data_IF_931233114202
#
_entry.id   IF_931233114202
#
_cell.length_a   1.000
_cell.length_b   1.000
_cell.length_c   1.000
_cell.angle_alpha   90.00
_cell.angle_beta   90.00
_cell.angle_gamma   90.00
#
_symmetry.space_group_name_H-M   'P 1'
#
loop_
_entity.id
_entity.type
_entity.pdbx_description
1 polymer ?
#
# COMPACT_ATOMS: atom_id res chain seq x y z
N UNK A 1 -45.10 -58.97 -46.06
CA UNK A 1 -44.91 -60.30 -45.25
C UNK A 1 -44.27 -60.02 -44.09
N UNK A 2 -44.44 -60.52 -42.74
CA UNK A 2 -44.32 -61.90 -41.55
C UNK A 2 -43.05 -60.32 -41.14
N UNK A 3 -43.33 -59.95 -40.27
CA UNK A 3 -43.53 -60.77 -38.48
C UNK A 3 -42.06 -60.99 -38.39
N UNK A 4 -41.87 -60.56 -36.93
CA UNK A 4 -40.42 -60.91 -35.81
C UNK A 4 -40.67 -60.50 -34.99
N UNK A 5 -41.28 -60.76 -33.49
CA UNK A 5 -41.27 -60.14 -32.53
C UNK A 5 -39.87 -61.57 -32.04
N UNK A 6 -40.02 -60.61 -30.62
CA UNK A 6 -39.22 -60.96 -29.82
C UNK A 6 -38.53 -60.29 -29.01
N UNK A 7 -38.57 -59.93 -27.79
CA UNK A 7 -38.58 -60.47 -26.38
C UNK A 7 -37.71 -60.80 -26.02
N UNK A 8 -37.19 -59.43 -25.25
CA UNK A 8 -36.16 -60.37 -23.67
C UNK A 8 -36.59 -58.67 -22.91
N UNK A 9 -37.30 -59.64 -21.92
CA UNK A 9 -37.36 -58.79 -20.64
C UNK A 9 -35.89 -59.34 -19.56
N UNK A 10 -35.39 -58.03 -19.14
CA UNK A 10 -34.78 -58.09 -17.40
C UNK A 10 -34.17 -57.33 -17.11
N UNK A 11 -33.98 -56.56 -15.95
CA UNK A 11 -33.29 -56.49 -15.11
C UNK A 11 -32.76 -54.94 -14.87
N UNK A 12 -33.48 -54.56 -14.16
CA UNK A 12 -33.21 -53.19 -13.39
C UNK A 12 -32.26 -53.32 -12.42
N UNK A 13 -30.94 -52.96 -13.38
CA UNK A 13 -29.85 -52.82 -11.98
C UNK A 13 -29.47 -50.73 -12.06
N UNK A 14 -30.04 -50.47 -10.85
CA UNK A 14 -30.42 -49.27 -10.16
C UNK A 14 -28.87 -48.93 -9.90
N UNK A 15 -27.55 -49.01 -10.34
CA UNK A 15 -26.73 -47.70 -10.13
C UNK A 15 -26.91 -46.78 -10.00
N UNK A 16 -27.19 -46.56 -8.64
CA UNK A 16 -27.10 -44.87 -8.18
C UNK A 16 -26.01 -44.23 -8.08
N UNK A 17 -25.25 -44.04 -9.09
CA UNK A 17 -23.62 -43.20 -9.32
C UNK A 17 -24.30 -41.96 -8.27
N UNK A 18 -23.86 -41.85 -7.11
CA UNK A 18 -23.94 -40.36 -6.35
C UNK A 18 -23.12 -39.52 -6.81
N UNK A 19 -23.01 -38.54 -8.38
CA UNK A 19 -22.24 -37.76 -8.78
C UNK A 19 -21.85 -36.92 -7.62
N UNK A 20 -20.85 -36.75 -6.88
CA UNK A 20 -20.47 -35.71 -6.02
C UNK A 20 -20.23 -34.87 -6.86
N UNK A 21 -20.78 -33.55 -6.29
CA UNK A 21 -20.57 -32.00 -6.76
C UNK A 21 -18.89 -32.22 -6.70
N UNK A 22 -17.85 -31.81 -7.66
CA UNK A 22 -16.94 -31.36 -6.91
C UNK A 22 -17.14 -29.85 -6.62
N UNK A 23 -16.71 -30.09 -5.38
CA UNK A 23 -16.68 -28.64 -4.94
C UNK A 23 -15.36 -27.88 -5.64
N UNK A 24 -15.20 -27.61 -6.61
CA UNK A 24 -14.26 -26.42 -7.14
C UNK A 24 -13.87 -25.79 -5.72
N UNK A 25 -12.39 -25.61 -5.78
CA UNK A 25 -11.89 -24.89 -4.68
C UNK A 25 -12.41 -23.39 -4.84
N UNK A 26 -12.97 -22.87 -3.71
CA UNK A 26 -13.07 -21.58 -3.57
C UNK A 26 -12.03 -20.97 -3.72
N UNK A 27 -11.53 -20.52 -4.68
CA UNK A 27 -10.50 -19.35 -4.76
C UNK A 27 -11.15 -18.35 -4.09
N UNK A 28 -10.52 -18.16 -2.75
CA UNK A 28 -10.36 -17.05 -1.88
C UNK A 28 -9.56 -16.16 -2.11
N UNK A 29 -9.59 -15.29 -3.78
CA UNK A 29 -9.74 -13.89 -4.12
C UNK A 29 -8.96 -13.41 -2.70
N UNK A 30 -8.44 -13.25 -1.98
CA UNK A 30 -7.69 -12.29 -1.16
C UNK A 30 -7.54 -11.11 -1.88
N UNK A 31 -8.89 -10.38 -1.52
CA UNK A 31 -8.58 -8.96 -2.11
C UNK A 31 -7.77 -8.50 -1.21
N UNK A 32 -6.68 -8.07 -1.58
CA UNK A 32 -5.54 -7.01 -1.78
C UNK A 32 -6.14 -6.13 -1.23
N UNK A 33 -6.67 -5.68 -0.15
CA UNK A 33 -6.98 -4.16 -0.05
C UNK A 33 -6.45 -3.62 -0.32
N UNK A 34 -5.93 -2.65 -1.48
CA UNK A 34 -5.56 -1.46 -2.53
C UNK A 34 -5.60 -0.60 -1.65
N UNK A 35 -4.75 -0.68 -0.28
CA UNK A 35 -4.90 0.51 0.88
C UNK A 35 -4.71 2.00 -0.09
N UNK A 36 -5.28 3.00 -0.41
CA UNK A 36 -4.96 4.12 -0.91
C UNK A 36 -3.79 4.28 -0.59
N UNK A 37 -2.60 4.67 -1.26
CA UNK A 37 -1.30 5.68 -0.72
C UNK A 37 -1.16 6.31 0.08
N UNK A 38 -0.91 6.30 1.23
CA UNK A 38 -0.52 7.85 2.27
C UNK A 38 0.05 8.40 1.78
N UNK A 39 -0.14 10.01 1.91
CA UNK A 39 0.23 10.90 0.81
C UNK A 39 1.04 12.21 2.09
N UNK A 40 1.87 12.49 2.21
CA UNK A 40 1.86 13.89 2.62
C UNK A 40 1.96 15.03 1.81
N UNK A 41 1.13 16.02 2.72
CA UNK A 41 1.14 17.33 2.21
C UNK A 41 2.11 18.47 2.84
N UNK A 42 3.13 18.86 1.90
CA UNK A 42 3.98 20.03 2.35
C UNK A 42 3.30 21.26 1.74
N UNK A 43 3.41 22.01 2.55
CA UNK A 43 3.08 23.48 2.82
C UNK A 43 4.92 23.88 3.20
N UNK A 44 4.34 24.77 2.29
CA UNK A 44 5.76 25.87 2.35
C UNK A 44 5.57 27.86 2.68
N UNK A 45 6.31 28.48 3.45
CA UNK A 45 6.11 29.90 3.68
C UNK A 45 7.17 30.36 2.20
N UNK A 46 6.44 31.74 2.56
CA UNK A 46 6.80 32.91 1.38
C UNK A 46 8.20 32.72 1.45
N UNK A 47 9.21 32.27 1.89
CA UNK A 47 10.70 31.99 1.86
C UNK A 47 11.17 30.35 1.33
N UNK A 48 10.03 29.93 1.15
CA UNK A 48 10.46 28.47 0.48
C UNK A 48 10.31 27.72 1.28
N UNK A 49 10.58 27.97 2.63
CA UNK A 49 10.90 26.69 3.89
C UNK A 49 9.73 25.73 3.70
N UNK A 50 9.60 24.34 4.46
CA UNK A 50 8.36 23.49 4.65
C UNK A 50 8.02 23.84 5.97
N UNK A 51 6.77 24.09 6.81
CA UNK A 51 6.26 24.23 7.49
C UNK A 51 5.51 23.52 8.13
N UNK A 52 4.64 22.69 7.52
CA UNK A 52 3.58 21.40 7.20
C UNK A 52 4.01 20.43 6.81
N UNK A 53 3.35 19.48 7.00
CA UNK A 53 3.48 18.02 6.01
C UNK A 53 2.23 17.48 6.75
N UNK A 54 0.97 17.58 6.99
CA UNK A 54 0.00 16.84 7.26
C UNK A 54 -0.14 15.26 6.39
N UNK A 55 -0.49 14.29 6.83
CA UNK A 55 -0.57 13.50 5.98
C UNK A 55 -2.77 12.83 6.04
N UNK A 56 -2.86 11.91 5.09
CA UNK A 56 -4.12 12.43 4.48
C UNK A 56 -4.87 10.78 5.59
N UNK A 57 -4.27 10.28 5.87
CA UNK A 57 -4.63 8.91 6.69
C UNK A 57 -3.75 7.61 6.44
N UNK A 58 -3.37 6.77 7.61
CA UNK A 58 -3.88 6.51 8.80
C UNK A 58 -2.88 7.52 9.67
N UNK A 59 -3.51 8.59 10.56
CA UNK A 59 -3.12 9.41 11.75
C UNK A 59 -2.61 8.22 12.86
N UNK A 60 -0.96 8.93 13.22
CA UNK A 60 -0.82 8.03 14.66
C UNK A 60 -1.44 8.30 15.80
N UNK A 61 -1.78 7.67 16.91
CA UNK A 61 -2.43 7.56 17.89
C UNK A 61 -2.73 9.02 18.28
N UNK A 62 -1.86 9.51 18.94
CA UNK A 62 -1.61 11.31 19.37
C UNK A 62 -1.97 12.04 18.59
N UNK A 63 -2.63 11.87 17.30
CA UNK A 63 -3.41 13.05 16.41
C UNK A 63 -2.53 13.63 15.98
N UNK A 64 -1.27 13.59 16.09
CA UNK A 64 -0.34 14.46 15.18
C UNK A 64 -0.58 14.71 13.73
N UNK A 65 -0.70 15.92 12.85
CA UNK A 65 -1.02 15.54 11.59
C UNK A 65 -0.08 15.33 10.68
N UNK A 66 1.66 15.09 11.17
CA UNK A 66 2.74 15.12 10.74
C UNK A 66 3.34 13.53 10.95
N UNK A 67 2.08 12.74 11.13
CA UNK A 67 2.83 11.39 11.31
C UNK A 67 1.33 10.42 10.98
N UNK A 68 2.74 9.16 10.09
CA UNK A 68 1.76 8.19 9.48
C UNK A 68 1.89 7.13 10.63
N UNK A 69 0.81 6.31 10.55
CA UNK A 69 1.05 4.96 11.17
C UNK A 69 0.86 3.99 10.11
N UNK A 70 1.72 3.07 9.97
CA UNK A 70 1.80 1.70 9.59
C UNK A 70 2.00 0.83 10.35
N UNK A 71 1.73 -0.40 9.44
CA UNK A 71 1.90 -1.91 10.22
C UNK A 71 2.69 -2.65 9.60
N UNK A 72 3.66 -3.42 10.32
CA UNK A 72 4.66 -4.14 10.46
C UNK A 72 4.31 -5.39 9.37
N UNK A 73 5.27 -5.41 8.60
CA UNK A 73 5.31 -5.91 7.72
C UNK A 73 4.22 -6.01 6.36
N UNK A 74 3.91 -4.72 6.25
CA UNK A 74 3.07 -3.75 4.98
C UNK A 74 4.46 -3.31 3.85
N UNK A 75 4.31 -3.07 2.79
CA UNK A 75 5.05 -3.22 1.94
C UNK A 75 3.78 -2.09 1.24
N UNK A 76 4.38 -0.30 1.29
CA UNK A 76 3.39 0.62 1.02
C UNK A 76 4.10 1.54 0.46
N UNK A 77 3.55 2.13 -0.64
CA UNK A 77 4.43 3.47 -1.11
C UNK A 77 3.63 4.59 -0.61
N UNK A 78 4.03 5.63 -0.22
CA UNK A 78 4.07 7.01 0.75
C UNK A 78 4.61 8.18 0.07
N UNK A 79 3.21 8.52 -0.49
CA UNK A 79 3.75 9.96 -1.30
C UNK A 79 3.89 11.20 -0.36
N UNK A 80 5.20 11.71 -0.62
CA UNK A 80 5.82 13.15 -0.13
C UNK A 80 5.13 14.25 -1.22
N UNK A 81 4.52 15.11 -1.11
CA UNK A 81 4.36 15.74 -2.28
C UNK A 81 3.98 17.14 -1.74
N UNK A 82 4.14 18.17 -2.58
CA UNK A 82 4.26 19.55 -2.37
C UNK A 82 2.21 20.08 -2.65
N UNK A 83 1.41 20.94 -1.84
CA UNK A 83 0.30 20.78 -1.85
C UNK A 83 0.11 21.32 -2.83
N UNK A 84 0.81 22.69 -3.29
CA UNK A 84 0.79 23.22 -5.23
C UNK A 84 1.96 22.92 -5.91
N UNK A 85 2.38 22.09 -6.69
CA UNK A 85 3.57 21.54 -7.14
C UNK A 85 3.98 22.43 -8.43
N UNK A 86 2.79 23.15 -8.83
CA UNK A 86 3.03 24.24 -9.69
C UNK A 86 4.02 25.17 -9.21
N UNK A 87 3.95 25.65 -8.04
CA UNK A 87 4.68 26.35 -7.33
C UNK A 87 5.20 26.73 -6.38
N UNK A 88 5.64 25.29 -5.94
CA UNK A 88 6.09 24.92 -4.70
C UNK A 88 7.71 25.19 -4.95
N UNK A 89 8.52 25.36 -4.65
CA UNK A 89 10.22 25.13 -4.53
C UNK A 89 10.11 23.60 -4.17
N UNK A 90 10.75 22.92 -5.06
CA UNK A 90 12.15 21.64 -5.35
C UNK A 90 12.46 21.58 -3.91
N UNK A 91 12.11 20.73 -3.35
CA UNK A 91 12.73 19.73 -2.10
C UNK A 91 13.22 18.38 -2.39
N UNK A 92 14.54 18.06 -1.07
CA UNK A 92 14.57 16.45 -1.33
C UNK A 92 14.23 15.84 -0.03
N UNK A 93 14.35 14.74 0.20
CA UNK A 93 14.02 13.69 1.35
C UNK A 93 15.15 12.93 1.68
N UNK A 94 15.39 13.14 2.75
CA UNK A 94 16.45 12.19 3.71
C UNK A 94 16.19 11.64 4.54
N UNK A 95 16.24 10.28 4.65
CA UNK A 95 15.89 9.13 5.81
C UNK A 95 16.94 8.68 6.55
N UNK A 96 16.35 9.06 7.43
CA UNK A 96 17.59 8.73 9.05
C UNK A 96 16.60 7.29 10.00
N UNK A 97 17.48 6.25 10.06
CA UNK A 97 18.91 6.22 9.69
C UNK A 97 18.76 5.30 8.01
N UNK A 98 19.65 5.77 7.64
CA UNK A 98 19.83 5.27 6.20
C UNK A 98 19.92 3.72 5.77
N UNK A 99 18.76 3.22 5.26
CA UNK A 99 18.75 1.62 4.79
C UNK A 99 18.20 0.83 5.18
N UNK A 100 17.15 1.65 6.33
CA UNK A 100 16.09 0.81 6.79
C UNK A 100 14.66 1.20 5.93
N UNK A 101 14.34 0.43 4.87
CA UNK A 101 13.18 0.16 4.05
C UNK A 101 12.35 1.53 3.70
N UNK A 102 13.30 2.28 3.28
CA UNK A 102 12.77 3.74 2.74
C UNK A 102 13.32 3.92 1.70
N UNK A 103 12.88 3.95 0.77
CA UNK A 103 13.48 3.91 -0.42
C UNK A 103 12.61 5.55 -1.36
N UNK A 104 13.37 6.19 -1.38
CA UNK A 104 12.52 7.75 -2.21
C UNK A 104 13.01 6.73 -3.60
N UNK A 105 11.73 7.24 -4.36
CA UNK A 105 12.03 6.40 -5.95
C UNK A 105 13.01 7.81 -6.81
N UNK A 106 14.01 7.34 -7.30
CA UNK A 106 14.59 8.10 -8.41
C UNK A 106 16.19 8.59 -7.43
N UNK A 107 16.98 8.65 -8.31
CA UNK A 107 17.71 9.14 -8.11
C UNK A 107 18.17 10.06 -6.46
N UNK A 108 19.08 9.68 -5.66
CA UNK A 108 18.89 10.36 -4.26
C UNK A 108 19.47 12.07 -4.31
N UNK A 109 19.04 12.43 -3.85
CA UNK A 109 19.66 13.96 -3.48
C UNK A 109 19.01 15.33 -5.07
N UNK A 110 18.00 14.18 -5.47
CA UNK A 110 17.95 15.37 -6.66
C UNK A 110 16.55 16.00 -6.30
N UNK A 111 16.30 17.00 -6.00
CA UNK A 111 14.81 17.95 -5.60
C UNK A 111 13.97 17.76 -6.66
N UNK A 112 13.01 17.35 -6.22
CA UNK A 112 11.29 17.70 -6.91
C UNK A 112 10.61 18.39 -5.86
N UNK A 113 9.19 18.36 -6.56
CA UNK A 113 7.92 18.75 -5.87
C UNK A 113 7.65 17.76 -5.61
N UNK A 114 7.68 16.66 -6.13
CA UNK A 114 6.88 15.31 -5.08
C UNK A 114 7.54 14.23 -5.49
N UNK A 115 7.63 12.81 -4.21
CA UNK A 115 8.48 11.41 -4.44
C UNK A 115 7.66 10.48 -4.01
N UNK A 116 7.65 9.61 -4.34
CA UNK A 116 7.25 8.36 -3.82
C UNK A 116 7.97 7.96 -3.15
N UNK A 117 7.82 6.97 -1.55
CA UNK A 117 8.83 6.74 -0.93
C UNK A 117 8.42 5.37 -0.43
N UNK A 118 8.91 4.20 -1.00
CA UNK A 118 8.32 2.76 -0.42
C UNK A 118 9.29 2.13 0.37
N UNK A 119 8.23 2.13 1.62
CA UNK A 119 8.29 1.87 2.88
C UNK A 119 8.29 0.08 2.83
N UNK A 120 9.07 -0.38 2.98
CA UNK A 120 9.37 -1.95 2.97
C UNK A 120 9.24 -2.61 4.62
N UNK A 121 9.67 -3.40 4.20
CA UNK A 121 9.28 -4.23 5.79
C UNK A 121 10.54 -3.56 6.69
N UNK A 122 10.25 -2.90 7.28
CA UNK A 122 10.65 -2.05 8.63
C UNK A 122 10.63 -2.44 9.95
N UNK A 123 11.43 -2.58 10.57
CA UNK A 123 11.43 -3.33 12.47
C UNK A 123 10.32 -2.01 12.74
N UNK A 124 9.36 -2.82 14.00
CA UNK A 124 8.32 -1.78 14.41
C UNK A 124 9.44 -0.59 15.17
N UNK A 125 9.06 0.45 15.51
CA UNK A 125 9.65 1.41 15.70
C UNK A 125 9.35 3.20 15.17
N UNK A 126 9.76 4.36 15.76
CA UNK A 126 9.55 5.44 15.37
C UNK A 126 10.22 6.15 14.31
N UNK A 127 10.27 6.07 13.05
CA UNK A 127 11.17 6.69 12.36
C UNK A 127 10.72 8.14 11.25
N UNK A 128 11.93 9.09 11.58
CA UNK A 128 11.88 10.27 10.30
C UNK A 128 12.53 10.10 9.31
N UNK A 129 11.96 11.53 8.52
CA UNK A 129 12.50 11.52 7.16
C UNK A 129 12.34 13.03 7.70
N UNK A 130 13.37 13.79 6.97
CA UNK A 130 13.48 15.20 6.60
C UNK A 130 12.66 15.75 5.14
N UNK A 131 12.02 16.47 5.20
CA UNK A 131 11.60 17.44 3.56
C UNK A 131 12.79 18.32 4.12
N UNK A 132 13.65 18.65 3.11
CA UNK A 132 14.36 19.49 3.00
C UNK A 132 14.57 20.47 1.55
N UNK A 133 14.54 21.53 1.84
CA UNK A 133 14.55 22.68 1.20
C UNK A 133 15.52 23.89 1.47
N UNK A 134 16.31 24.02 0.56
CA UNK A 134 17.41 24.78 0.57
C UNK A 134 17.95 24.44 1.83
N UNK A 135 17.97 25.72 3.21
CA UNK A 135 18.76 25.97 4.71
C UNK A 135 17.95 25.33 5.43
N UNK A 136 16.32 25.02 5.02
CA UNK A 136 15.17 24.77 6.24
C UNK A 136 15.16 23.11 5.94
N UNK A 137 14.77 22.84 7.20
CA UNK A 137 14.33 21.13 7.49
C UNK A 137 12.42 21.16 7.90
N UNK A 138 12.13 20.30 7.48
CA UNK A 138 10.95 19.56 8.14
C UNK A 138 10.92 17.75 8.66
N UNK A 139 10.54 17.39 9.85
CA UNK A 139 10.84 15.90 9.86
C UNK A 139 9.47 15.80 10.54
N UNK A 140 8.58 15.29 9.69
CA UNK A 140 7.65 14.04 9.85
C UNK A 140 8.02 12.71 10.13
N UNK A 141 6.88 12.13 10.90
CA UNK A 141 7.22 10.83 11.92
C UNK A 141 6.26 9.82 10.91
N UNK A 142 6.52 8.29 10.76
CA UNK A 142 6.17 7.35 10.44
C UNK A 142 6.43 6.22 11.43
N UNK A 143 5.53 6.20 11.90
CA UNK A 143 5.36 4.96 12.94
C UNK A 143 4.94 3.53 12.65
N UNK A 144 6.01 2.67 12.69
CA UNK A 144 5.61 1.03 12.27
C UNK A 144 5.10 0.39 14.34
N UNK A 145 4.04 0.07 13.82
CA UNK A 145 3.22 -0.61 14.91
C UNK A 145 2.80 -2.27 14.60
N UNK A 146 2.88 -3.30 15.57
CA UNK A 146 2.54 -4.49 15.36
C UNK A 146 1.12 -4.26 14.47
N UNK A 147 0.77 -5.97 13.54
CA UNK A 147 -0.57 -6.02 13.03
C UNK A 147 -0.77 -6.82 14.00
#
# INVERSE_FOLDING_TARGET
MKAGLSGCVAAAFVLSMACSPKRAPVETQELALVESPATFRVTFDERGCPTQAPVDSPNCANHRPDCLQLFERSTRTVHVMAENPATAPEFTIEVRPAGIGFDPDGPPGKPRTSYAVRVGEAPRGEYKFSIVAGPCRLDPTIIIVPH
#
